data_IF_572103902760
#
_entry.id   IF_572103902760
#
_cell.length_a   1.000
_cell.length_b   1.000
_cell.length_c   1.000
_cell.angle_alpha   90.00
_cell.angle_beta   90.00
_cell.angle_gamma   90.00
#
_symmetry.space_group_name_H-M   'P 1'
#
loop_
_entity.id
_entity.type
_entity.pdbx_description
1 polymer ?
#
# COMPACT_ATOMS: atom_id res chain seq x y z
N UNK A 1 16.31 29.79 -33.82
CA UNK A 1 15.58 30.21 -32.34
C UNK A 1 14.64 29.36 -31.97
N UNK A 2 13.59 29.88 -32.82
CA UNK A 2 11.95 29.20 -32.30
C UNK A 2 11.78 27.71 -32.22
N UNK A 3 12.64 26.73 -32.60
CA UNK A 3 12.24 25.39 -32.20
C UNK A 3 12.93 24.87 -31.00
N UNK A 4 13.79 25.51 -30.34
CA UNK A 4 14.69 25.20 -29.27
C UNK A 4 13.52 25.54 -28.09
N UNK A 5 12.81 26.66 -28.49
CA UNK A 5 12.08 26.64 -27.03
C UNK A 5 11.09 25.78 -26.71
N UNK A 6 10.59 25.34 -27.81
CA UNK A 6 9.66 24.00 -28.19
C UNK A 6 10.18 22.86 -27.32
N UNK A 7 11.48 22.29 -27.53
CA UNK A 7 11.89 21.10 -26.43
C UNK A 7 12.21 21.66 -24.77
N UNK A 8 12.31 22.67 -24.90
CA UNK A 8 12.85 22.97 -23.44
C UNK A 8 11.30 22.81 -22.83
N UNK A 9 10.18 23.47 -22.97
CA UNK A 9 8.87 23.43 -22.59
C UNK A 9 8.23 21.79 -22.64
N UNK A 10 8.71 20.77 -23.64
CA UNK A 10 8.13 19.50 -23.25
C UNK A 10 9.46 18.74 -22.16
N UNK A 11 10.45 19.47 -22.06
CA UNK A 11 10.80 18.60 -20.92
C UNK A 11 10.82 19.15 -19.24
N UNK A 12 10.35 20.56 -19.42
CA UNK A 12 9.93 20.78 -18.23
C UNK A 12 7.92 20.46 -17.86
N UNK A 13 7.50 19.70 -18.87
CA UNK A 13 6.26 19.33 -18.28
C UNK A 13 6.08 18.45 -17.89
N UNK A 14 6.96 17.34 -18.33
CA UNK A 14 7.11 15.61 -17.69
C UNK A 14 7.82 15.95 -16.11
N UNK A 15 8.17 17.31 -15.31
CA UNK A 15 8.26 17.24 -13.94
C UNK A 15 7.52 17.98 -13.22
N UNK A 16 6.13 17.16 -13.67
CA UNK A 16 4.67 17.30 -12.44
C UNK A 16 5.24 16.70 -11.52
N UNK A 17 6.27 16.41 -10.74
CA UNK A 17 6.05 15.79 -9.32
C UNK A 17 4.43 16.12 -8.90
N UNK A 18 3.64 14.84 -9.41
CA UNK A 18 2.40 15.15 -8.49
C UNK A 18 2.94 14.78 -6.90
N UNK A 19 3.00 16.07 -6.25
CA UNK A 19 2.60 15.51 -5.02
C UNK A 19 2.05 14.60 -4.58
N UNK A 20 2.01 13.07 -3.96
CA UNK A 20 0.54 12.34 -3.85
C UNK A 20 -0.19 13.37 -2.93
N UNK A 21 -1.02 13.11 -3.31
CA UNK A 21 -2.69 13.56 -2.96
C UNK A 21 -2.60 13.39 -1.27
N UNK A 22 -2.30 14.69 -0.46
CA UNK A 22 -2.21 14.63 1.00
C UNK A 22 -3.88 14.28 0.85
N UNK A 23 -4.24 13.46 1.67
CA UNK A 23 -5.05 13.34 1.63
C UNK A 23 -4.88 12.68 3.43
N UNK A 24 -4.95 13.98 4.28
CA UNK A 24 -4.99 14.28 5.86
C UNK A 24 -6.44 13.63 6.44
N UNK A 25 -6.51 13.26 6.87
CA UNK A 25 -7.51 12.76 7.88
C UNK A 25 -7.03 11.68 8.98
N UNK A 26 -7.19 11.97 9.89
CA UNK A 26 -7.91 13.13 10.75
C UNK A 26 -7.60 13.28 11.87
N UNK A 27 -6.80 14.20 12.89
CA UNK A 27 -7.24 14.81 13.60
C UNK A 27 -8.29 14.25 14.70
N UNK A 28 -8.70 13.27 15.35
CA UNK A 28 -9.07 12.62 15.92
C UNK A 28 -9.65 11.42 15.64
N UNK A 29 -9.36 10.42 14.69
CA UNK A 29 -9.94 9.69 15.05
C UNK A 29 -9.99 8.92 16.11
N UNK A 30 -10.50 7.70 16.42
CA UNK A 30 -11.11 7.16 17.88
C UNK A 30 -11.19 5.35 17.17
N UNK A 31 -11.37 4.97 18.05
CA UNK A 31 -11.58 3.51 18.42
C UNK A 31 -12.22 3.05 19.51
N UNK A 32 -13.41 2.29 19.36
CA UNK A 32 -13.93 1.70 20.43
C UNK A 32 -13.28 0.45 20.80
N UNK A 33 -13.55 -0.54 21.88
CA UNK A 33 -13.13 -1.51 22.40
C UNK A 33 -14.51 -2.97 22.05
N UNK A 34 -14.08 -3.76 22.00
CA UNK A 34 -14.93 -5.00 21.92
C UNK A 34 -15.77 -5.18 23.57
N UNK A 35 -14.80 -4.47 25.03
CA UNK A 35 -15.72 -4.88 26.27
C UNK A 35 -15.07 -6.09 26.56
N UNK A 36 -14.27 -7.18 26.01
CA UNK A 36 -13.38 -7.92 26.75
C UNK A 36 -12.29 -8.40 25.95
N UNK A 37 -11.57 -9.16 27.22
CA UNK A 37 -9.91 -9.42 27.04
C UNK A 37 -10.29 -10.97 27.23
N UNK A 38 -9.01 -11.78 26.84
CA UNK A 38 -8.02 -12.73 26.93
C UNK A 38 -7.58 -12.79 28.26
N UNK A 39 -7.87 -14.09 29.40
CA UNK A 39 -6.88 -14.07 30.58
C UNK A 39 -5.62 -14.75 30.10
N UNK A 40 -5.16 -15.32 29.53
CA UNK A 40 -4.14 -16.26 29.26
C UNK A 40 -3.17 -15.12 27.93
N UNK A 41 -1.71 -15.12 28.23
CA UNK A 41 -1.04 -14.11 27.32
C UNK A 41 -1.11 -14.96 25.54
N UNK A 42 -0.92 -16.27 26.35
CA UNK A 42 -0.97 -17.25 25.13
C UNK A 42 -2.69 -17.73 24.41
N UNK A 43 -2.96 -17.01 22.96
CA UNK A 43 -4.01 -17.10 22.56
C UNK A 43 -3.86 -18.07 21.52
N UNK A 44 -4.49 -19.44 21.36
CA UNK A 44 -4.79 -20.38 20.66
C UNK A 44 -5.69 -20.25 19.78
N UNK A 45 -5.27 -20.48 18.14
CA UNK A 45 -6.43 -20.45 17.24
C UNK A 45 -6.37 -21.91 16.52
N UNK A 46 -7.87 -21.69 15.82
CA UNK A 46 -8.00 -23.23 15.21
C UNK A 46 -8.49 -22.88 14.08
N UNK A 47 -7.66 -22.57 12.65
CA UNK A 47 -8.23 -22.73 11.76
C UNK A 47 -9.19 -23.83 10.75
N UNK A 48 -10.67 -24.09 10.54
CA UNK A 48 -10.89 -24.97 9.77
C UNK A 48 -10.87 -25.18 8.49
N UNK A 49 -10.12 -25.23 7.27
CA UNK A 49 -10.20 -24.87 6.10
C UNK A 49 -11.66 -25.67 5.50
N UNK A 50 -11.98 -25.66 4.68
CA UNK A 50 -13.13 -26.17 3.77
C UNK A 50 -12.71 -26.76 2.65
N UNK A 51 -12.41 -28.17 2.83
CA UNK A 51 -11.59 -29.24 1.98
C UNK A 51 -12.77 -29.72 1.30
N UNK A 52 -12.70 -30.06 0.08
CA UNK A 52 -13.13 -30.80 -0.73
C UNK A 52 -14.50 -29.49 -1.85
N UNK A 53 -14.23 -28.14 -1.45
CA UNK A 53 -15.75 -27.46 -1.98
C UNK A 53 -14.77 -26.70 -2.98
N UNK A 54 -15.61 -26.68 -3.80
CA UNK A 54 -15.14 -25.80 -5.28
C UNK A 54 -14.88 -24.03 -4.92
N UNK A 55 -15.47 -23.35 -3.95
CA UNK A 55 -15.59 -21.97 -3.77
C UNK A 55 -14.30 -21.52 -2.74
N UNK A 56 -13.71 -23.14 -2.24
CA UNK A 56 -12.81 -22.41 -1.31
C UNK A 56 -11.03 -22.65 -2.23
N UNK A 57 -10.17 -21.52 -1.84
CA UNK A 57 -8.99 -21.45 -2.45
C UNK A 57 -7.85 -22.31 -1.47
N UNK A 58 -7.40 -23.19 -1.95
CA UNK A 58 -6.54 -23.71 -0.90
C UNK A 58 -5.51 -23.15 0.25
N UNK A 59 -4.79 -21.67 -0.80
CA UNK A 59 -3.81 -20.97 0.08
C UNK A 59 -5.01 -20.01 0.94
N UNK A 60 -6.29 -20.09 1.23
CA UNK A 60 -6.99 -19.02 2.02
C UNK A 60 -6.49 -19.59 3.67
N UNK A 61 -5.97 -20.97 3.85
CA UNK A 61 -6.06 -21.38 5.32
C UNK A 61 -4.53 -20.79 5.51
N UNK A 62 -3.66 -20.63 4.63
CA UNK A 62 -2.01 -19.75 4.58
C UNK A 62 -2.14 -18.66 4.92
N UNK A 63 -3.44 -18.02 4.18
CA UNK A 63 -3.79 -16.19 4.05
C UNK A 63 -4.18 -16.03 5.44
N UNK A 64 -5.52 -16.01 6.49
CA UNK A 64 -5.79 -16.13 7.18
C UNK A 64 -4.43 -16.46 8.35
N UNK A 65 -3.49 -17.45 8.45
CA UNK A 65 -2.86 -17.99 9.31
C UNK A 65 -1.51 -16.56 9.00
N UNK A 66 -1.32 -16.56 8.19
CA UNK A 66 0.01 -15.39 7.47
C UNK A 66 -0.65 -14.19 8.17
N UNK A 67 -1.87 -13.33 8.30
CA UNK A 67 -2.53 -12.50 9.09
C UNK A 67 -2.56 -12.37 10.34
N UNK A 68 -2.71 -13.29 11.03
CA UNK A 68 -2.83 -13.38 12.46
C UNK A 68 -0.88 -13.33 12.89
N UNK A 69 -0.02 -14.18 11.72
CA UNK A 69 1.20 -13.57 12.23
C UNK A 69 1.76 -12.38 11.86
N UNK A 70 1.28 -11.37 11.11
CA UNK A 70 1.23 -10.17 10.74
C UNK A 70 1.18 -9.45 12.02
N UNK A 71 -0.33 -9.76 12.60
CA UNK A 71 -0.35 -8.89 13.99
C UNK A 71 0.82 -9.16 15.43
N UNK A 72 1.33 -10.07 15.37
CA UNK A 72 2.78 -10.59 16.39
C UNK A 72 3.99 -9.60 15.51
N UNK A 73 4.23 -9.44 14.55
CA UNK A 73 5.37 -8.68 13.73
C UNK A 73 4.88 -7.46 14.05
N UNK A 74 3.31 -6.92 14.01
CA UNK A 74 3.19 -5.63 13.95
C UNK A 74 2.98 -4.59 15.19
N UNK A 75 3.36 -5.50 16.29
CA UNK A 75 3.17 -5.50 18.25
C UNK A 75 4.52 -5.41 18.19
N UNK A 76 5.43 -5.74 17.48
CA UNK A 76 7.22 -5.64 17.63
C UNK A 76 7.15 -4.30 17.45
N UNK A 77 7.15 -4.16 15.90
CA UNK A 77 7.42 -2.81 15.34
C UNK A 77 6.63 -1.45 16.06
N UNK A 78 5.41 -1.53 16.46
CA UNK A 78 5.14 -0.68 17.32
C UNK A 78 5.59 -0.71 18.78
N UNK A 79 5.77 -1.62 19.22
CA UNK A 79 6.27 -1.66 20.79
C UNK A 79 7.92 -1.19 20.81
N UNK A 80 9.06 -1.28 19.80
CA UNK A 80 9.88 -0.57 19.60
C UNK A 80 10.06 0.80 19.62
N UNK A 81 8.68 1.37 18.82
CA UNK A 81 8.46 2.83 18.30
C UNK A 81 8.17 3.70 19.85
N UNK A 82 7.16 3.07 20.49
CA UNK A 82 6.17 4.03 21.22
C UNK A 82 6.06 3.35 22.65
N UNK A 83 6.65 1.71 22.96
CA UNK A 83 6.47 1.71 24.59
C UNK A 83 5.73 0.20 24.27
N UNK A 84 5.30 0.25 25.66
CA UNK A 84 4.30 -0.92 25.86
C UNK A 84 4.79 -2.49 25.89
N UNK A 85 6.12 -2.58 25.67
CA UNK A 85 6.69 -3.86 25.42
C UNK A 85 6.40 -5.03 26.25
N UNK A 86 5.36 -4.81 27.29
CA UNK A 86 4.21 -5.91 28.23
C UNK A 86 3.32 -6.88 26.88
N UNK A 87 3.30 -5.77 26.06
CA UNK A 87 2.24 -6.03 24.96
C UNK A 87 2.92 -7.14 24.00
N UNK A 88 4.46 -7.63 24.03
CA UNK A 88 5.06 -8.52 22.94
C UNK A 88 4.70 -10.27 24.24
N UNK A 89 4.39 -10.35 25.20
CA UNK A 89 4.13 -11.20 25.76
C UNK A 89 2.98 -12.00 25.26
N UNK A 90 2.06 -11.41 24.79
CA UNK A 90 0.98 -12.24 23.62
C UNK A 90 1.52 -12.72 22.39
N UNK A 91 1.32 -14.50 22.76
CA UNK A 91 1.72 -14.90 21.82
C UNK A 91 0.05 -15.87 20.96
N UNK A 92 0.24 -15.89 20.04
CA UNK A 92 -0.59 -16.46 19.22
C UNK A 92 -0.25 -18.03 18.47
N UNK A 93 -1.13 -18.90 18.81
CA UNK A 93 -0.47 -20.76 18.45
C UNK A 93 -1.55 -20.91 17.66
N UNK A 94 -1.57 -20.91 16.38
CA UNK A 94 -2.28 -21.29 15.07
C UNK A 94 -2.22 -22.82 15.21
N UNK A 95 -3.59 -23.18 15.15
CA UNK A 95 -3.32 -24.93 14.23
C UNK A 95 -4.29 -24.89 13.11
N UNK A 96 -4.44 -25.68 12.43
CA UNK A 96 -5.31 -26.03 11.72
C UNK A 96 -6.18 -27.46 12.12
N UNK A 97 -7.25 -27.50 11.41
CA UNK A 97 -8.01 -28.95 11.68
C UNK A 97 -8.24 -29.97 10.75
N UNK A 98 -7.92 -30.82 11.30
CA UNK A 98 -7.62 -32.56 10.86
C UNK A 98 -6.05 -32.19 10.17
N UNK A 99 -5.12 -31.37 10.88
CA UNK A 99 -3.60 -31.43 10.71
C UNK A 99 -2.83 -31.25 11.95
N UNK A 100 -3.29 -30.27 13.12
CA UNK A 100 -2.18 -30.51 14.01
C UNK A 100 -3.18 -29.76 15.20
N UNK A 101 -4.87 -29.75 15.14
CA UNK A 101 -5.72 -28.98 15.88
C UNK A 101 -5.83 -29.59 17.40
N UNK A 102 -4.88 -30.51 17.29
CA UNK A 102 -4.81 -31.48 18.85
C UNK A 102 -3.80 -30.51 19.53
N UNK A 103 -3.04 -30.00 19.04
CA UNK A 103 -2.09 -29.07 19.80
C UNK A 103 -2.98 -27.88 20.61
N UNK A 104 -3.91 -27.56 19.85
CA UNK A 104 -4.70 -26.34 20.33
C UNK A 104 -5.65 -26.83 21.53
N UNK A 105 -5.61 -27.99 21.40
CA UNK A 105 -6.85 -28.35 22.59
C UNK A 105 -8.37 -27.77 22.27
N UNK A 106 -9.04 -26.84 23.62
CA UNK A 106 -10.26 -26.28 23.15
C UNK A 106 -9.61 -24.79 23.24
N UNK A 107 -9.78 -23.92 21.40
CA UNK A 107 -9.21 -23.03 21.23
C UNK A 107 -9.51 -21.89 21.50
N UNK A 108 -9.08 -20.67 22.00
CA UNK A 108 -9.64 -19.27 22.13
C UNK A 108 -10.41 -18.39 21.06
N UNK A 109 -10.17 -18.79 20.08
CA UNK A 109 -10.58 -18.31 18.68
C UNK A 109 -10.95 -19.80 17.80
N UNK A 110 -11.95 -19.69 17.02
CA UNK A 110 -11.85 -20.76 15.81
C UNK A 110 -11.70 -19.64 14.14
N UNK A 111 -11.01 -19.57 13.48
CA UNK A 111 -11.60 -19.16 12.27
C UNK A 111 -12.56 -20.43 10.70
N UNK A 112 -13.43 -20.24 10.66
CA UNK A 112 -13.87 -20.84 9.42
C UNK A 112 -14.53 -20.21 8.33
N UNK A 113 -14.73 -20.99 7.58
CA UNK A 113 -14.70 -20.16 5.61
C UNK A 113 -16.25 -20.20 5.52
N UNK A 114 -17.01 -19.60 4.89
CA UNK A 114 -18.21 -20.02 3.79
C UNK A 114 -17.99 -18.88 2.36
N UNK A 115 -18.58 -19.77 1.80
CA UNK A 115 -19.01 -19.32 0.30
C UNK A 115 -19.36 -17.75 0.05
N UNK A 116 -20.61 -17.36 1.08
CA UNK A 116 -20.53 -15.48 1.05
C UNK A 116 -21.54 -15.66 2.06
N UNK A 117 -21.55 -14.42 2.48
CA UNK A 117 -22.84 -13.95 3.80
C UNK A 117 -23.68 -13.79 2.99
N UNK A 118 -24.02 -13.85 1.86
CA UNK A 118 -25.19 -13.77 0.74
C UNK A 118 -25.79 -12.47 1.02
N UNK A 119 -26.72 -12.06 0.33
CA UNK A 119 -27.46 -10.70 0.71
C UNK A 119 -28.06 -10.33 1.78
N UNK A 120 -28.00 -11.07 3.05
CA UNK A 120 -28.37 -10.64 4.09
C UNK A 120 -26.87 -9.86 4.81
N UNK A 121 -26.51 -10.17 4.02
CA UNK A 121 -24.74 -9.49 4.60
C UNK A 121 -23.74 -8.55 4.32
N UNK A 122 -23.74 -7.21 4.09
CA UNK A 122 -22.81 -6.89 2.82
C UNK A 122 -21.31 -7.25 3.76
N UNK A 123 -21.18 -8.10 4.73
CA UNK A 123 -20.06 -8.59 5.34
C UNK A 123 -19.16 -9.16 4.48
N UNK A 124 -17.48 -9.24 4.56
CA UNK A 124 -16.94 -9.77 3.60
C UNK A 124 -15.95 -11.14 5.27
N UNK A 125 -15.92 -10.62 5.94
CA UNK A 125 -16.13 -11.47 7.20
C UNK A 125 -16.61 -10.84 8.88
N UNK A 126 -17.09 -12.09 9.44
CA UNK A 126 -17.19 -11.51 10.86
C UNK A 126 -17.20 -12.44 12.16
N UNK A 127 -16.40 -11.57 13.06
CA UNK A 127 -16.20 -12.24 14.42
C UNK A 127 -17.32 -12.06 15.41
N UNK A 128 -17.76 -13.15 15.88
CA UNK A 128 -18.74 -13.03 16.91
C UNK A 128 -17.83 -13.30 18.20
N UNK A 129 -17.74 -12.03 18.85
CA UNK A 129 -16.98 -12.33 20.59
C UNK A 129 -18.46 -12.57 21.43
N UNK A 130 -18.68 -13.39 22.38
CA UNK A 130 -18.87 -13.05 23.72
C UNK A 130 -17.80 -12.62 24.98
N UNK A 131 -18.72 -11.80 25.42
CA UNK A 131 -18.33 -11.51 27.25
C UNK A 131 -18.88 -12.05 28.54
N UNK A 132 -18.40 -12.46 29.11
CA UNK A 132 -18.85 -13.09 30.64
C UNK A 132 -19.20 -11.85 31.17
N UNK A 133 -20.69 -11.56 31.38
CA UNK A 133 -20.89 -10.62 32.13
C UNK A 133 -20.35 -10.32 33.69
N UNK A 134 -19.91 -8.98 33.85
CA UNK A 134 -19.34 -8.76 34.93
C UNK A 134 -17.52 -9.31 35.23
N UNK A 135 -17.43 -9.58 34.37
CA UNK A 135 -15.17 -10.02 34.32
C UNK A 135 -15.12 -9.21 33.21
N UNK A 136 -15.85 -9.00 31.99
CA UNK A 136 -14.86 -8.30 31.29
C UNK A 136 -14.48 -9.39 30.13
N UNK A 137 -14.23 -10.61 30.25
CA UNK A 137 -13.41 -11.35 29.75
C UNK A 137 -14.34 -12.57 28.49
N UNK A 138 -13.41 -12.86 27.20
CA UNK A 138 -13.62 -13.63 26.40
C UNK A 138 -14.16 -14.72 26.75
N UNK A 139 -15.60 -14.96 26.14
CA UNK A 139 -16.07 -16.51 26.41
C UNK A 139 -15.16 -17.57 25.34
N UNK A 140 -14.73 -18.56 25.41
CA UNK A 140 -14.11 -19.11 24.30
C UNK A 140 -15.07 -20.16 23.74
N UNK A 141 -14.79 -20.67 22.43
CA UNK A 141 -14.56 -19.89 21.29
C UNK A 141 -15.09 -19.20 20.94
N UNK A 142 -14.49 -17.57 20.95
CA UNK A 142 -15.13 -16.83 19.70
C UNK A 142 -14.53 -17.38 18.12
N UNK A 143 -16.15 -17.24 17.37
CA UNK A 143 -16.02 -17.49 15.88
C UNK A 143 -15.51 -16.29 14.66
N UNK A 144 -14.68 -16.44 14.30
CA UNK A 144 -14.54 -15.76 12.71
C UNK A 144 -14.36 -16.63 11.95
N UNK A 145 -15.55 -15.65 10.60
CA UNK A 145 -15.87 -16.71 9.69
C UNK A 145 -15.52 -15.77 8.60
N UNK A 146 -15.16 -15.87 7.65
CA UNK A 146 -14.55 -15.48 6.72
C UNK A 146 -15.20 -16.13 5.03
N UNK A 147 -15.55 -15.06 4.56
CA UNK A 147 -15.89 -15.76 2.90
C UNK A 147 -15.36 -15.29 2.28
N UNK A 148 -15.25 -16.63 1.18
CA UNK A 148 -14.60 -16.33 -0.20
C UNK A 148 -14.70 -15.94 -1.36
N UNK A 149 -16.07 -15.00 -1.60
CA UNK A 149 -16.53 -14.38 -2.59
C UNK A 149 -17.57 -13.05 -1.71
N UNK A 150 -17.14 -11.95 -2.40
CA UNK A 150 -18.20 -10.88 -2.44
C UNK A 150 -19.54 -11.61 -2.06
N UNK A 151 -20.26 -10.30 -1.57
CA UNK A 151 -22.02 -11.08 -0.90
C UNK A 151 -22.51 -10.96 -2.02
N UNK A 152 -22.53 -10.73 -3.77
CA UNK A 152 -22.94 -11.05 -4.60
C UNK A 152 -22.80 -12.63 -5.14
N UNK A 153 -21.92 -13.05 -4.50
CA UNK A 153 -20.92 -14.24 -4.88
C UNK A 153 -20.66 -14.31 -6.34
N UNK A 154 -20.28 -13.29 -7.09
CA UNK A 154 -19.96 -12.63 -7.91
C UNK A 154 -18.27 -12.65 -8.42
N UNK A 155 -17.52 -12.31 -7.22
CA UNK A 155 -16.44 -12.31 -6.97
C UNK A 155 -15.22 -12.70 -6.18
N UNK A 156 -14.50 -13.79 -6.85
CA UNK A 156 -13.67 -14.40 -5.52
C UNK A 156 -12.83 -14.08 -4.98
N UNK A 157 -12.29 -13.23 -3.68
CA UNK A 157 -11.77 -13.07 -2.94
C UNK A 157 -10.10 -13.59 -3.66
N UNK A 158 -9.08 -12.48 -3.73
CA UNK A 158 -7.55 -12.71 -3.86
C UNK A 158 -7.29 -13.17 -2.94
N UNK A 159 -5.98 -13.79 -2.76
CA UNK A 159 -5.09 -13.95 -1.44
C UNK A 159 -5.06 -12.84 -0.68
N UNK A 160 -4.58 -11.47 -1.16
CA UNK A 160 -4.33 -10.01 -0.51
C UNK A 160 -5.78 -9.53 0.47
N UNK A 161 -6.79 -10.14 -0.59
CA UNK A 161 -8.28 -9.55 0.17
C UNK A 161 -8.67 -10.72 1.53
N UNK A 162 -8.10 -12.03 1.34
CA UNK A 162 -8.14 -13.01 2.94
C UNK A 162 -7.47 -12.24 3.35
N UNK A 163 -5.86 -12.09 3.15
CA UNK A 163 -5.36 -11.73 4.60
C UNK A 163 -6.06 -10.33 5.51
N UNK A 164 -6.22 -9.19 4.62
CA UNK A 164 -6.80 -7.85 4.79
C UNK A 164 -8.02 -8.15 5.73
N UNK A 165 -8.96 -9.03 5.17
CA UNK A 165 -10.13 -9.33 6.04
C UNK A 165 -9.54 -10.61 7.34
N UNK A 166 -9.13 -11.15 6.82
CA UNK A 166 -8.63 -11.94 8.08
C UNK A 166 -8.01 -11.44 9.53
N UNK A 167 -7.03 -9.81 8.61
CA UNK A 167 -6.13 -9.58 10.21
C UNK A 167 -7.36 -8.43 10.57
N UNK A 168 -8.23 -7.89 9.75
CA UNK A 168 -9.37 -7.27 10.56
C UNK A 168 -10.18 -7.51 11.41
N UNK A 169 -10.85 -8.84 10.98
CA UNK A 169 -11.34 -10.05 11.93
C UNK A 169 -10.43 -10.33 13.22
N UNK A 170 -9.38 -10.72 13.28
CA UNK A 170 -8.63 -10.95 14.06
C UNK A 170 -8.39 -9.65 15.30
N UNK A 171 -8.25 -8.63 14.80
CA UNK A 171 -8.53 -7.74 15.27
C UNK A 171 -9.69 -7.51 16.63
N UNK A 172 -10.66 -7.56 16.11
CA UNK A 172 -12.17 -8.25 17.10
C UNK A 172 -12.05 -9.20 17.73
N UNK A 173 -11.20 -10.15 17.24
CA UNK A 173 -10.89 -11.55 18.14
C UNK A 173 -10.23 -10.80 19.35
N UNK A 174 -9.29 -10.04 19.22
CA UNK A 174 -8.38 -9.28 20.29
C UNK A 174 -8.80 -8.26 21.13
N UNK A 175 -10.16 -7.99 20.73
CA UNK A 175 -10.90 -7.46 21.30
C UNK A 175 -11.07 -5.23 21.48
N UNK A 176 -10.48 -5.18 19.65
CA UNK A 176 -10.60 -3.98 18.81
C UNK A 176 -11.92 -4.24 18.37
N UNK A 177 -12.94 -2.64 18.27
CA UNK A 177 -13.90 -2.83 17.63
C UNK A 177 -13.52 -1.95 16.11
N UNK A 178 -14.79 -0.92 15.87
CA UNK A 178 -14.23 -0.45 14.53
C UNK A 178 -13.65 1.08 14.94
N UNK A 179 -12.58 1.65 13.77
CA UNK A 179 -12.15 2.53 14.07
C UNK A 179 -13.26 3.75 13.27
N UNK A 180 -13.60 4.46 13.55
CA UNK A 180 -14.30 5.55 12.93
C UNK A 180 -13.40 6.64 11.78
N UNK A 181 -12.46 6.64 11.58
CA UNK A 181 -11.29 7.14 10.40
C UNK A 181 -11.30 5.56 8.98
N UNK A 182 -11.58 5.42 7.90
CA UNK A 182 -11.66 5.26 6.74
C UNK A 182 -10.25 5.02 6.62
N UNK A 183 -8.86 5.73 6.59
CA UNK A 183 -7.75 6.28 6.65
C UNK A 183 -6.97 6.97 7.60
N UNK A 184 -5.62 6.62 7.42
CA UNK A 184 -4.74 7.44 8.36
C UNK A 184 -3.81 8.56 7.70
N UNK A 185 -3.36 9.16 8.31
CA UNK A 185 -2.41 10.10 8.26
C UNK A 185 -1.45 9.84 7.15
N UNK A 186 -1.06 9.18 6.85
CA UNK A 186 -0.28 8.86 5.63
C UNK A 186 -0.76 8.11 4.25
N UNK A 187 -2.07 8.63 4.75
CA UNK A 187 -2.70 7.77 3.25
C UNK A 187 -3.08 6.49 3.11
N UNK A 188 -2.65 5.04 3.74
CA UNK A 188 -3.18 4.31 4.47
C UNK A 188 -4.34 3.36 4.79
N UNK A 189 -4.89 3.08 4.06
CA UNK A 189 -6.37 2.54 4.34
C UNK A 189 -6.33 1.80 6.32
N UNK A 190 -7.17 2.61 6.95
CA UNK A 190 -7.74 2.09 8.42
C UNK A 190 -7.72 0.47 8.02
N UNK A 191 -7.06 0.07 8.70
CA UNK A 191 -7.06 -2.07 8.85
C UNK A 191 -8.62 -2.03 9.72
N UNK A 192 -8.78 -1.21 10.81
CA UNK A 192 -9.94 -1.86 11.56
C UNK A 192 -11.36 -0.91 11.43
N UNK A 193 -11.24 -0.22 9.99
CA UNK A 193 -12.06 0.45 9.61
C UNK A 193 -13.53 -0.63 9.01
N UNK A 194 -15.02 -0.10 9.54
CA UNK A 194 -15.87 -1.29 9.24
C UNK A 194 -16.38 -1.12 7.74
N UNK A 195 -15.60 -0.58 6.89
CA UNK A 195 -15.89 -0.70 4.97
C UNK A 195 -14.78 -1.22 4.72
N UNK A 196 -14.50 -2.36 3.98
CA UNK A 196 -13.39 -2.59 3.57
C UNK A 196 -13.06 -1.87 2.28
N UNK A 197 -11.87 -1.04 2.59
CA UNK A 197 -11.10 0.27 1.34
C UNK A 197 -10.87 -0.13 0.31
N UNK A 198 -11.02 -1.64 -0.04
CA UNK A 198 -10.29 -1.86 -1.60
C UNK A 198 -11.25 -2.49 -2.31
N UNK A 199 -10.92 -2.55 -3.80
CA UNK A 199 -11.86 -3.03 -4.82
C UNK A 199 -11.79 -4.90 -4.79
N UNK A 200 -12.23 -5.43 -4.27
CA UNK A 200 -12.49 -6.37 -4.14
C UNK A 200 -12.56 -7.46 -5.76
N UNK A 201 -11.56 -8.65 -4.98
CA UNK A 201 -10.89 -9.05 -5.93
C UNK A 201 -10.35 -8.65 -7.18
N UNK A 202 -9.56 -7.89 -6.75
CA UNK A 202 -8.19 -6.87 -7.68
C UNK A 202 -7.14 -7.32 -7.30
N UNK A 203 -6.16 -7.44 -7.65
CA UNK A 203 -4.87 -8.49 -7.70
C UNK A 203 -4.14 -7.97 -7.59
N UNK A 204 -4.14 -5.93 -7.27
CA UNK A 204 -3.44 -4.83 -7.28
C UNK A 204 -3.48 -4.05 -5.76
N UNK A 205 -4.83 -4.95 -4.92
CA UNK A 205 -4.86 -4.40 -3.78
C UNK A 205 -3.25 -4.82 -2.88
N UNK A 206 -3.75 -3.88 -2.00
CA UNK A 206 -2.15 -4.00 -1.10
C UNK A 206 -2.08 -4.32 0.53
N UNK A 207 -1.64 -4.89 1.07
CA UNK A 207 -1.81 -5.45 2.15
C UNK A 207 -1.93 -3.86 3.20
N UNK A 208 -2.85 -4.54 4.17
CA UNK A 208 -3.16 -3.64 5.06
C UNK A 208 -2.73 -3.78 6.27
N UNK A 209 -2.29 -2.94 7.25
CA UNK A 209 -1.73 -3.08 8.81
C UNK A 209 -2.24 -2.40 9.73
N UNK A 210 -2.22 -3.23 10.99
CA UNK A 210 -3.01 -2.19 12.15
C UNK A 210 -2.63 -1.17 12.60
N UNK A 211 -3.11 0.11 12.90
CA UNK A 211 -2.81 1.45 12.71
C UNK A 211 -2.21 1.75 14.53
N UNK A 212 -1.40 2.83 14.44
CA UNK A 212 -0.97 3.57 15.79
C UNK A 212 -2.19 3.17 16.43
N UNK A 213 -3.45 3.83 15.66
CA UNK A 213 -4.79 3.78 17.15
C UNK A 213 -4.55 2.44 17.50
N UNK A 214 -4.88 1.38 16.36
CA UNK A 214 -5.43 0.22 16.40
C UNK A 214 -4.40 -0.54 17.51
N UNK A 215 -3.40 -0.29 17.66
CA UNK A 215 -2.26 -0.95 18.63
C UNK A 215 -2.00 -0.04 19.68
N UNK A 216 -2.10 1.19 19.97
CA UNK A 216 -2.42 1.85 20.91
C UNK A 216 -3.77 1.19 22.15
N UNK A 217 -4.71 1.38 21.67
CA UNK A 217 -6.07 0.56 21.93
C UNK A 217 -5.62 -0.69 22.62
N UNK A 218 -5.36 -1.87 21.78
CA UNK A 218 -4.50 -3.15 22.39
C UNK A 218 -3.84 -3.51 23.12
N UNK A 219 -2.78 -2.12 23.12
CA UNK A 219 -2.24 -1.83 24.27
C UNK A 219 -2.68 -1.79 25.91
N UNK A 220 -3.84 -1.40 25.93
CA UNK A 220 -4.95 -0.89 26.68
C UNK A 220 -5.89 -2.29 26.81
N UNK A 221 -6.06 -2.73 26.01
CA UNK A 221 -6.91 -4.18 26.43
C UNK A 221 -5.84 -4.82 27.08
N UNK A 222 -4.70 -4.85 27.10
CA UNK A 222 -3.66 -6.31 27.37
C UNK A 222 -3.28 -5.12 28.09
N UNK A 223 -3.22 -4.36 28.79
CA UNK A 223 -2.34 -3.54 30.01
C UNK A 223 -2.08 -4.62 31.10
N UNK A 224 -2.99 -5.76 31.15
CA UNK A 224 -2.87 -6.56 32.06
C UNK A 224 -1.20 -7.16 32.72
N UNK A 225 -1.02 -7.65 31.38
CA UNK A 225 0.74 -8.04 30.85
C UNK A 225 1.88 -7.33 31.65
N UNK A 226 1.31 -6.30 32.16
CA UNK A 226 2.76 -5.46 32.84
C UNK A 226 2.98 -5.88 34.07
N UNK A 227 1.08 -7.02 34.74
CA UNK A 227 1.44 -7.31 36.19
C UNK A 227 2.32 -8.99 35.67
N UNK A 228 3.29 -8.87 36.68
CA UNK A 228 4.06 -9.76 36.70
C UNK A 228 3.55 -11.28 37.41
N UNK A 229 2.39 -11.00 38.03
CA UNK A 229 1.46 -11.80 38.47
C UNK A 229 -0.22 -12.29 37.95
N UNK A 230 -0.08 -12.05 36.71
CA UNK A 230 -1.04 -12.50 36.15
C UNK A 230 -2.16 -11.32 35.48
N UNK A 231 -3.25 -12.32 34.78
CA UNK A 231 -4.37 -11.36 34.49
C UNK A 231 -4.78 -11.49 36.18
N UNK A 232 -6.01 -10.20 36.91
CA UNK A 232 -7.22 -10.08 37.47
C UNK A 232 -7.75 -9.10 37.16
N UNK A 233 -9.18 -9.86 37.75
CA UNK A 233 -10.24 -9.61 37.45
C UNK A 233 -10.58 -8.35 37.78
N UNK A 234 -11.37 -7.40 37.38
CA UNK A 234 -12.11 -7.47 35.78
C UNK A 234 -11.04 -7.14 34.42
N UNK A 235 -11.83 -7.97 33.54
CA UNK A 235 -11.00 -7.56 32.26
C UNK A 235 -11.77 -6.47 31.38
N UNK A 236 -11.04 -6.00 30.43
CA UNK A 236 -10.97 -4.75 29.61
C UNK A 236 -12.51 -4.61 29.58
N UNK A 237 -13.03 -2.95 30.08
CA UNK A 237 -14.62 -2.54 29.82
C UNK A 237 -14.53 -2.49 28.42
N UNK A 238 -15.08 -1.86 27.34
CA UNK A 238 -15.83 -1.17 26.30
C UNK A 238 -15.36 0.42 26.60
N UNK A 239 -14.17 0.67 26.02
CA UNK A 239 -13.63 1.60 26.15
C UNK A 239 -13.32 2.69 24.87
N UNK A 240 -13.21 3.78 24.60
CA UNK A 240 -13.15 4.58 23.18
C UNK A 240 -11.87 5.37 23.65
N UNK A 241 -11.07 5.21 22.55
CA UNK A 241 -9.54 5.41 22.80
C UNK A 241 -9.44 6.46 21.56
N UNK A 242 -8.65 7.61 21.53
CA UNK A 242 -7.68 8.46 20.43
C UNK A 242 -6.36 8.25 20.95
N UNK A 243 -5.72 8.74 19.92
CA UNK A 243 -4.31 8.67 19.72
C UNK A 243 -4.05 9.51 21.11
N UNK A 244 -2.81 9.44 22.03
CA UNK A 244 -1.81 10.07 22.72
C UNK A 244 -1.14 11.58 21.65
N UNK A 245 -1.28 13.07 22.05
CA UNK A 245 -0.83 13.56 21.46
C UNK A 245 0.82 13.42 21.36
N UNK A 246 1.71 13.53 20.41
CA UNK A 246 2.54 13.33 19.57
C UNK A 246 2.72 11.69 18.98
N UNK A 247 2.05 10.82 18.86
CA UNK A 247 2.06 9.79 17.75
C UNK A 247 1.42 9.87 16.98
N UNK A 248 1.77 9.93 16.04
CA UNK A 248 1.16 9.98 14.49
C UNK A 248 0.48 8.77 14.05
N UNK A 249 -1.16 9.09 13.57
CA UNK A 249 -1.78 7.85 12.76
C UNK A 249 -1.64 7.51 11.59
N UNK A 250 -1.19 6.35 11.46
CA UNK A 250 -0.04 5.48 10.73
C UNK A 250 0.23 4.13 10.73
N UNK A 251 0.11 3.69 9.60
CA UNK A 251 -0.13 2.32 9.68
C UNK A 251 1.16 1.81 10.35
N UNK A 252 1.15 0.25 10.94
CA UNK A 252 2.23 -0.25 11.41
C UNK A 252 2.39 -1.87 10.83
N UNK A 253 3.25 -1.44 9.70
CA UNK A 253 3.94 -2.80 8.95
C UNK A 253 4.92 -3.53 10.08
N UNK A 254 4.68 -5.02 9.64
CA UNK A 254 6.02 -5.60 9.65
C UNK A 254 7.29 -5.27 9.60
N UNK A 255 8.44 -5.27 9.91
CA UNK A 255 9.54 -4.64 9.78
C UNK A 255 10.17 -5.34 8.50
N UNK A 256 9.75 -6.70 8.13
CA UNK A 256 10.26 -7.29 6.61
C UNK A 256 9.41 -6.70 5.66
N UNK A 257 8.38 -6.43 5.44
CA UNK A 257 7.20 -5.69 5.14
C UNK A 257 7.87 -4.32 4.47
N UNK A 258 8.57 -3.69 5.53
CA UNK A 258 8.52 -2.15 5.90
C UNK A 258 10.45 -2.38 4.69
N UNK A 259 11.06 -3.15 4.89
CA UNK A 259 12.63 -3.59 4.44
C UNK A 259 12.38 -3.81 3.19
N UNK A 260 11.30 -4.35 2.43
CA UNK A 260 10.77 -4.62 1.01
C UNK A 260 10.51 -3.96 0.34
N UNK A 261 9.67 -3.03 0.71
CA UNK A 261 8.93 -1.41 0.39
C UNK A 261 10.67 -0.72 -0.04
N UNK A 262 11.20 -0.42 1.06
CA UNK A 262 12.46 -0.16 0.60
C UNK A 262 12.88 -0.16 0.28
N UNK A 263 13.49 -1.80 -0.35
CA UNK A 263 14.14 -2.45 -1.13
C UNK A 263 13.69 -1.85 -2.87
N UNK A 264 11.85 -1.90 -2.87
CA UNK A 264 11.41 -1.74 -3.87
C UNK A 264 11.57 -0.68 -4.27
N UNK A 265 11.75 0.68 -3.93
CA UNK A 265 11.31 1.69 -3.96
C UNK A 265 13.01 2.35 -4.21
N UNK A 266 14.40 1.54 -3.83
CA UNK A 266 15.32 1.48 -4.33
C UNK A 266 15.98 1.03 -5.37
N UNK A 267 15.21 -0.02 -6.22
CA UNK A 267 14.89 -0.54 -7.02
C UNK A 267 14.19 0.54 -7.99
N UNK A 268 13.46 0.62 -8.12
CA UNK A 268 12.81 1.85 -8.42
C UNK A 268 13.41 2.95 -9.28
N UNK A 269 14.13 3.76 -7.55
CA UNK A 269 14.95 4.56 -8.33
C UNK A 269 16.18 4.58 -9.27
N UNK A 270 16.77 3.62 -8.99
CA UNK A 270 17.59 3.16 -9.75
C UNK A 270 17.63 2.94 -11.24
N UNK A 271 16.17 2.31 -11.43
CA UNK A 271 15.54 1.94 -13.25
C UNK A 271 15.60 3.71 -13.24
N UNK A 272 15.07 4.88 -12.38
CA UNK A 272 14.69 6.05 -13.20
C UNK A 272 15.64 6.53 -13.77
N UNK A 273 16.85 6.54 -12.93
CA UNK A 273 18.37 6.84 -12.63
C UNK A 273 18.64 6.13 -13.92
N UNK A 274 18.99 5.21 -14.23
CA UNK A 274 19.12 4.88 -15.66
C UNK A 274 18.30 4.86 -16.84
N UNK A 275 17.00 5.39 -16.85
CA UNK A 275 15.92 5.98 -17.74
C UNK A 275 16.56 7.19 -17.62
N UNK A 276 16.97 8.11 -17.02
CA UNK A 276 17.27 9.49 -17.40
C UNK A 276 18.77 9.70 -18.27
N UNK A 277 19.96 8.91 -17.25
CA UNK A 277 21.07 8.61 -17.93
C UNK A 277 21.06 8.09 -19.22
N UNK A 278 20.16 7.34 -19.80
CA UNK A 278 20.17 6.77 -21.09
C UNK A 278 19.35 8.01 -21.95
N UNK A 279 18.53 8.02 -21.50
CA UNK A 279 17.66 9.53 -22.28
C UNK A 279 19.21 10.93 -22.60
N UNK A 280 19.70 11.11 -21.84
CA UNK A 280 20.32 12.05 -21.56
C UNK A 280 21.42 12.08 -22.56
N UNK A 281 21.93 10.43 -22.67
CA UNK A 281 23.60 10.18 -23.13
C UNK A 281 22.75 10.34 -25.08
N UNK A 282 21.60 9.91 -25.14
CA UNK A 282 20.98 10.12 -26.22
C UNK A 282 20.72 11.39 -27.27
N UNK A 283 20.07 11.74 -26.12
CA UNK A 283 20.29 13.50 -26.62
C UNK A 283 21.71 14.59 -26.89
N UNK A 284 22.51 13.74 -25.87
CA UNK A 284 23.57 14.03 -26.47
C UNK A 284 24.47 13.95 -27.91
N UNK A 285 24.02 12.89 -27.70
CA UNK A 285 24.14 12.24 -29.08
C UNK A 285 23.80 12.90 -30.39
N UNK A 286 22.67 12.93 -30.38
CA UNK A 286 21.69 13.66 -31.62
C UNK A 286 22.48 15.29 -31.55
N UNK A 287 22.45 15.94 -30.33
CA UNK A 287 22.90 17.22 -30.54
C UNK A 287 24.03 17.09 -30.94
N UNK A 288 25.34 16.47 -30.62
CA UNK A 288 26.95 16.47 -31.25
C UNK A 288 26.26 16.22 -32.81
N UNK A 289 25.85 14.82 -33.34
CA UNK A 289 25.25 15.06 -34.97
C UNK A 289 24.89 15.96 -35.75
N UNK A 290 23.67 17.06 -34.90
CA UNK A 290 23.27 17.79 -35.21
C UNK A 290 24.40 18.53 -35.68
N UNK A 291 25.11 19.62 -34.22
CA UNK A 291 26.16 20.62 -34.05
C UNK A 291 27.24 20.22 -35.56
N UNK A 292 27.40 19.09 -36.12
CA UNK A 292 28.73 18.26 -36.85
C UNK A 292 27.87 18.72 -38.23
N UNK A 293 26.87 17.98 -38.38
CA UNK A 293 25.60 18.25 -39.80
C UNK A 293 25.78 19.93 -40.56
N UNK A 294 25.51 20.93 -38.98
CA UNK A 294 25.33 22.00 -39.40
C UNK A 294 27.14 22.83 -39.46
N UNK A 295 27.61 22.22 -38.69
CA UNK A 295 29.52 22.43 -39.36
C UNK A 295 29.87 22.51 -40.65
N UNK A 296 29.10 21.19 -41.16
CA UNK A 296 29.29 21.02 -42.40
C UNK A 296 29.09 21.69 -43.53
N UNK A 297 27.65 22.22 -43.06
CA UNK A 297 27.36 23.15 -44.33
C UNK A 297 27.88 24.73 -44.13
N UNK A 298 29.26 25.10 -44.81
CA UNK A 298 30.06 25.89 -45.05
C UNK A 298 28.89 27.06 -45.42
N UNK A 299 29.53 27.98 -45.09
CA UNK A 299 28.76 29.17 -45.84
C UNK A 299 28.83 29.44 -47.64
N UNK A 300 28.32 29.28 -48.38
CA UNK A 300 28.07 29.58 -49.90
C UNK A 300 29.07 30.99 -50.11
N UNK A 301 30.47 31.04 -50.81
CA UNK A 301 31.17 32.06 -51.24
C UNK A 301 29.99 32.77 -51.82
N UNK A 302 29.48 34.21 -51.25
CA UNK A 302 28.77 35.06 -52.56
C UNK A 302 29.53 35.27 -53.74
N UNK A 303 29.22 34.61 -54.63
CA UNK A 303 29.83 34.98 -55.88
C UNK A 303 29.40 36.39 -56.05
N UNK A 304 30.90 37.02 -55.95
CA UNK A 304 30.57 38.51 -56.57
C UNK A 304 30.36 38.85 -58.54
N UNK A 305 29.35 39.27 -58.66
CA UNK A 305 28.97 39.45 -59.83
C UNK A 305 29.50 40.74 -59.90
N UNK A 306 30.60 40.62 -61.19
CA UNK A 306 31.02 41.09 -61.87
C UNK A 306 30.47 41.98 -62.79
N UNK A 307 30.12 43.17 -63.03
CA UNK A 307 29.36 44.07 -63.89
C UNK A 307 30.29 43.95 -64.97
N UNK A 308 30.27 43.29 -66.17
CA UNK A 308 30.49 43.59 -67.34
C UNK A 308 29.92 45.16 -67.76
N UNK A 309 30.82 46.57 -68.00
CA UNK A 309 30.46 47.19 -68.86
C UNK A 309 30.71 46.97 -70.50
N UNK A 310 29.36 47.29 -71.09
CA UNK A 310 28.92 47.06 -72.13
C UNK A 310 29.17 48.66 -73.03
N UNK A 311 30.32 48.96 -73.44
CA UNK A 311 30.54 50.37 -73.79
C UNK A 311 29.50 50.57 -74.82
N UNK A 312 29.33 51.93 -76.05
CA UNK A 312 28.09 51.97 -76.77
C UNK A 312 29.03 51.77 -78.23
N UNK A 313 28.21 51.41 -79.32
CA UNK A 313 28.50 51.03 -80.86
C UNK A 313 29.13 52.07 -81.19
N UNK A 314 30.68 51.86 -82.03
CA UNK A 314 31.00 52.98 -83.00
C UNK A 314 30.32 53.40 -84.13
N UNK A 315 30.61 54.68 -84.35
CA UNK A 315 29.79 55.61 -85.88
C UNK A 315 30.09 54.74 -87.01
N UNK A 316 29.40 54.81 -87.89
CA UNK A 316 29.08 54.36 -89.40
C UNK A 316 29.66 55.34 -90.18
N UNK A 317 31.17 55.40 -90.68
CA UNK A 317 31.26 56.32 -91.82
C UNK A 317 30.77 56.28 -92.89
N UNK A 318 30.39 57.22 -94.04
CA UNK A 318 30.31 56.65 -94.92
C UNK A 318 31.14 57.51 -96.06
N UNK A 319 31.86 56.35 -96.93
CA UNK A 319 31.87 56.37 -98.44
C UNK A 319 32.63 57.87 -98.99
N UNK A 320 33.97 57.75 -98.96
CA UNK A 320 34.51 58.65 -100.28
C UNK A 320 35.45 57.84 -101.10
N UNK A 321 35.22 57.60 -102.59
CA UNK A 321 35.82 56.89 -103.58
C UNK A 321 37.60 57.17 -104.29
N UNK A 322 37.79 56.69 -105.12
CA UNK A 322 38.65 56.45 -105.77
C UNK A 322 39.97 56.81 -105.60
N UNK A 323 41.29 55.98 -106.04
CA UNK A 323 41.48 55.59 -107.21
C UNK A 323 43.00 54.99 -107.29
N UNK A 324 43.57 53.71 -107.99
CA UNK A 324 43.14 53.18 -109.50
C UNK A 324 43.87 51.94 -109.00
#
# INVERSE_FOLDING_TARGET
MRTLVLIGILLVMAIWFNPASNAHAATGAEIPTEGGTWTNPTITIVITPASNIPWFKASYTYDANYAIARWAKSIIAYTDSYGSYYLRKLTFVTCVSGVNDTLCGTPNIRVQFIQSFGSQSAGLGLTSVRIQQNSGTFVPPTTTTLAAYDPTNTTQLTDTDMINIASHEFGHALGLNHATASATDDGTFELMFLSYGQAVGNPRNSLEAPSTLDMYALSNVYDWLANPSGFTPPGHPVTIYSLPPGITYSSVYPYSEQIQTLQNSINQMRLEILIVAAVAGLLLAVALALGILLARKKPVQAQTVSWQIVGPPAPTEQSVFRRD
#
